data_IF_466536469135
#
_entry.id   IF_466536469135
#
_cell.length_a   1.000
_cell.length_b   1.000
_cell.length_c   1.000
_cell.angle_alpha   90.00
_cell.angle_beta   90.00
_cell.angle_gamma   90.00
#
_symmetry.space_group_name_H-M   'P 1'
#
loop_
_entity.id
_entity.type
_entity.pdbx_description
1 polymer ?
#
# COMPACT_ATOMS: atom_id res chain seq x y z
N UNK A 1 18.38 -8.80 -24.30
CA UNK A 1 17.18 -7.86 -23.66
C UNK A 1 16.95 -7.84 -22.44
N UNK A 2 17.35 -8.79 -21.28
CA UNK A 2 17.57 -8.63 -20.18
C UNK A 2 18.69 -7.17 -19.69
N UNK A 3 20.09 -7.73 -19.99
CA UNK A 3 21.02 -7.43 -19.58
C UNK A 3 20.79 -5.07 -20.26
N UNK A 4 20.63 -5.46 -20.87
CA UNK A 4 20.40 -3.70 -21.65
C UNK A 4 19.49 -3.39 -20.35
N UNK A 5 18.44 -3.82 -20.24
CA UNK A 5 17.58 -3.51 -19.57
C UNK A 5 18.13 -3.02 -17.72
N UNK A 6 18.69 -4.10 -17.37
CA UNK A 6 19.54 -3.80 -16.01
C UNK A 6 20.52 -2.84 -15.77
N UNK A 7 21.59 -2.84 -17.53
CA UNK A 7 22.25 -1.65 -17.00
C UNK A 7 21.87 -0.28 -17.23
N UNK A 8 20.86 0.16 -18.06
CA UNK A 8 19.81 1.44 -18.07
C UNK A 8 19.19 1.58 -16.55
N UNK A 9 18.25 0.88 -15.95
CA UNK A 9 17.86 0.93 -14.83
C UNK A 9 19.11 0.92 -13.55
N UNK A 10 19.89 0.17 -13.93
CA UNK A 10 21.64 0.20 -12.76
C UNK A 10 22.07 2.29 -12.93
N UNK A 11 22.06 2.59 -13.81
CA UNK A 11 22.80 4.25 -14.08
C UNK A 11 21.90 5.51 -13.62
N UNK A 12 20.24 4.98 -12.84
CA UNK A 12 20.12 5.79 -11.95
C UNK A 12 19.56 5.26 -10.48
N UNK A 13 19.45 6.07 -9.73
CA UNK A 13 18.65 5.76 -8.37
C UNK A 13 17.21 5.76 -8.57
N UNK A 14 16.73 4.98 -7.73
CA UNK A 14 15.12 4.70 -7.82
C UNK A 14 14.05 5.84 -8.01
N UNK A 15 14.57 6.78 -7.08
CA UNK A 15 13.55 8.31 -7.25
C UNK A 15 13.68 8.96 -8.25
N UNK A 16 15.02 8.70 -8.89
CA UNK A 16 15.11 9.30 -10.31
C UNK A 16 14.55 8.37 -11.26
N UNK A 17 14.15 7.25 -11.18
CA UNK A 17 13.44 6.45 -12.09
C UNK A 17 12.01 6.69 -12.04
N UNK A 18 11.58 6.84 -10.40
CA UNK A 18 10.01 7.13 -9.90
C UNK A 18 10.03 8.48 -10.73
N UNK A 19 10.66 9.59 -11.03
CA UNK A 19 10.48 10.58 -11.19
C UNK A 19 9.99 10.62 -12.55
N UNK A 20 11.20 9.88 -13.47
CA UNK A 20 11.41 10.19 -14.73
C UNK A 20 9.65 9.68 -15.43
N UNK A 21 9.10 8.25 -14.79
CA UNK A 21 8.17 7.50 -15.01
C UNK A 21 7.29 8.44 -14.38
N UNK A 22 6.80 9.40 -13.64
CA UNK A 22 5.80 9.65 -13.20
C UNK A 22 4.63 10.06 -13.95
N UNK A 23 3.18 9.38 -13.86
CA UNK A 23 2.35 9.83 -14.94
C UNK A 23 2.37 9.44 -16.47
N UNK A 24 3.28 8.39 -16.88
CA UNK A 24 3.67 8.06 -18.16
C UNK A 24 2.47 6.49 -18.22
N UNK A 25 2.71 5.77 -19.42
CA UNK A 25 1.71 4.66 -19.84
C UNK A 25 3.09 3.51 -19.59
N UNK A 26 4.02 3.85 -18.93
CA UNK A 26 5.30 2.75 -19.76
C UNK A 26 5.50 1.77 -18.24
N UNK A 27 4.15 1.68 -17.39
CA UNK A 27 4.15 0.56 -16.22
C UNK A 27 5.07 0.01 -15.59
N UNK A 28 6.11 1.42 -15.20
CA UNK A 28 7.27 1.53 -14.30
C UNK A 28 6.82 2.37 -13.10
N UNK A 29 7.26 1.04 -12.06
CA UNK A 29 6.48 1.93 -10.59
C UNK A 29 8.02 1.27 -9.56
N UNK A 30 8.43 2.56 -8.80
CA UNK A 30 9.56 2.29 -7.30
C UNK A 30 8.39 0.95 -6.74
N UNK A 31 10.05 -0.02 -5.87
CA UNK A 31 9.58 -1.02 -5.40
C UNK A 31 9.83 -0.06 -3.66
N UNK A 32 8.75 -0.12 -3.04
CA UNK A 32 8.93 0.77 -2.08
C UNK A 32 8.84 -0.78 -0.81
N UNK A 33 9.74 -0.31 0.55
CA UNK A 33 9.52 -0.95 1.54
C UNK A 33 8.17 -0.92 2.36
N UNK A 34 7.83 -1.27 3.32
CA UNK A 34 6.64 -1.25 4.36
C UNK A 34 6.13 0.17 5.00
N UNK A 35 7.43 0.45 5.11
CA UNK A 35 7.08 2.02 5.83
C UNK A 35 7.28 3.16 4.59
N UNK A 36 7.99 2.67 3.94
CA UNK A 36 7.68 4.03 2.22
C UNK A 36 6.05 3.81 2.09
N UNK A 37 5.46 2.13 1.52
CA UNK A 37 4.41 2.06 1.00
C UNK A 37 3.00 2.78 2.05
N UNK A 38 3.41 2.60 3.42
CA UNK A 38 2.10 3.21 4.24
C UNK A 38 2.12 4.81 3.86
N UNK A 39 3.64 5.57 3.54
CA UNK A 39 3.36 7.04 3.40
C UNK A 39 3.05 7.04 1.86
N UNK A 40 3.20 6.33 0.85
CA UNK A 40 2.74 6.58 -0.53
C UNK A 40 1.32 7.40 -0.61
N UNK A 41 1.89 8.13 -2.05
CA UNK A 41 0.91 9.21 -2.22
C UNK A 41 -0.51 8.61 -2.78
N UNK A 42 -0.25 7.81 -3.74
CA UNK A 42 -1.63 6.97 -4.15
C UNK A 42 -2.25 5.92 -2.89
N UNK A 43 -1.57 5.47 -2.36
CA UNK A 43 -2.28 4.36 -0.76
C UNK A 43 -2.78 5.46 0.37
N UNK A 44 -2.08 6.49 0.20
CA UNK A 44 -2.54 7.34 1.40
C UNK A 44 -3.88 8.44 0.62
N UNK A 45 -3.93 8.62 -0.95
CA UNK A 45 -5.19 9.10 -1.26
C UNK A 45 -6.33 8.82 -1.26
N UNK A 46 -6.24 6.96 -1.16
CA UNK A 46 -7.54 6.10 -1.39
C UNK A 46 -7.37 5.16 0.03
N UNK A 47 -6.69 5.72 1.41
CA UNK A 47 -6.98 5.20 2.85
C UNK A 47 -6.75 3.89 2.30
N UNK A 48 -5.67 3.14 1.54
CA UNK A 48 -5.43 1.83 1.71
C UNK A 48 -4.63 0.97 2.34
N UNK A 49 -3.59 1.86 3.49
CA UNK A 49 -3.25 1.74 4.53
C UNK A 49 -3.61 2.43 5.54
N UNK A 50 -4.28 2.06 6.71
CA UNK A 50 -4.31 3.02 7.54
C UNK A 50 -4.21 2.53 8.76
N UNK A 51 -4.09 3.94 10.15
CA UNK A 51 -3.42 3.48 11.49
C UNK A 51 -4.63 3.05 12.52
N UNK A 52 -4.44 2.17 13.07
CA UNK A 52 -5.76 2.14 13.74
C UNK A 52 -4.72 1.79 15.40
N UNK A 53 -5.25 2.30 16.25
CA UNK A 53 -4.29 1.78 17.69
C UNK A 53 -2.65 2.02 17.51
N UNK A 54 -1.92 2.79 16.94
CA UNK A 54 -0.77 3.42 16.21
C UNK A 54 -0.35 1.91 15.80
N UNK A 55 -1.00 1.23 15.12
CA UNK A 55 -0.42 -0.02 14.21
C UNK A 55 -1.07 0.36 12.75
N UNK A 56 -0.60 0.69 11.67
CA UNK A 56 -0.63 0.72 10.57
C UNK A 56 -0.75 -0.97 9.84
N UNK A 57 -2.04 -0.72 9.22
CA UNK A 57 -2.51 -2.39 8.73
C UNK A 57 -3.69 -1.78 7.59
N UNK A 58 -3.99 -2.98 6.59
CA UNK A 58 -4.48 -2.48 5.50
C UNK A 58 -6.15 -2.10 5.65
N UNK A 59 -6.87 -1.22 5.27
CA UNK A 59 -8.41 -0.83 5.27
C UNK A 59 -9.25 -2.22 4.46
N UNK A 60 -10.17 -2.46 4.59
CA UNK A 60 -11.10 -3.32 4.41
C UNK A 60 -11.30 -3.25 2.41
N UNK A 61 -11.38 -4.17 2.00
CA UNK A 61 -11.59 -4.05 0.43
C UNK A 61 -12.79 -5.04 0.06
N UNK A 62 -13.43 -5.11 -0.82
CA UNK A 62 -13.33 -3.92 -1.48
C UNK A 62 -14.03 -2.85 -1.12
N UNK A 63 -14.33 -1.82 -1.85
CA UNK A 63 -15.50 -0.52 -1.31
C UNK A 63 -16.65 -0.79 -1.64
N UNK A 64 -17.70 -0.81 -1.06
CA UNK A 64 -18.58 -0.34 -1.48
C UNK A 64 -19.56 0.69 -1.36
N UNK A 65 -20.10 1.03 -2.30
CA UNK A 65 -20.86 2.22 -2.60
C UNK A 65 -21.56 2.82 -1.59
N UNK A 66 -23.13 1.73 -0.91
CA UNK A 66 -23.80 1.45 -0.05
C UNK A 66 -23.34 1.47 1.10
N UNK A 67 -23.05 0.18 1.19
CA UNK A 67 -22.37 0.04 2.80
C UNK A 67 -21.23 -0.68 2.89
N UNK A 68 -20.87 0.57 3.44
CA UNK A 68 -19.28 0.78 3.85
C UNK A 68 -18.68 0.04 4.75
N UNK A 69 -17.30 -1.11 4.31
CA UNK A 69 -17.15 -1.60 5.69
C UNK A 69 -16.62 -0.93 7.22
N UNK A 70 -16.73 -1.12 8.17
CA UNK A 70 -16.35 -0.65 9.40
C UNK A 70 -14.75 -0.23 8.71
N UNK A 71 -14.19 0.82 9.55
CA UNK A 71 -12.47 1.03 9.39
C UNK A 71 -12.22 0.30 10.60
N UNK A 72 -12.95 0.13 11.35
CA UNK A 72 -12.23 -0.40 12.73
C UNK A 72 -13.00 -2.17 12.68
N UNK A 73 -11.80 -2.88 12.47
CA UNK A 73 -11.72 -4.43 13.28
C UNK A 73 -11.34 -4.45 14.29
N UNK A 74 -11.89 -3.32 15.52
CA UNK A 74 -11.92 -4.00 16.61
C UNK A 74 -12.63 -5.05 16.37
N UNK A 75 -11.17 -6.62 16.14
CA UNK A 75 -12.03 -7.80 16.75
C UNK A 75 -11.86 -7.18 18.62
N UNK A 76 -13.65 -7.36 19.02
CA UNK A 76 -13.84 -7.09 20.04
C UNK A 76 -13.21 -8.57 20.75
N UNK A 77 -12.36 -8.70 21.24
CA UNK A 77 -11.47 -9.96 21.76
C UNK A 77 -12.90 -10.07 22.91
N UNK A 78 -13.87 -10.97 21.93
CA UNK A 78 -15.01 -11.77 23.24
C UNK A 78 -14.28 -12.50 23.98
N UNK A 79 -14.14 -12.14 25.28
CA UNK A 79 -13.89 -13.35 25.63
C UNK A 79 -14.53 -14.68 25.80
N UNK A 80 -13.67 -15.26 25.35
CA UNK A 80 -13.99 -16.89 24.69
C UNK A 80 -14.88 -16.95 25.28
N UNK A 81 -16.31 -16.98 25.14
CA UNK A 81 -17.55 -17.47 25.50
C UNK A 81 -17.26 -18.81 26.19
N UNK A 82 -17.78 -18.80 27.18
CA UNK A 82 -17.49 -20.06 28.13
C UNK A 82 -18.33 -21.06 27.81
N UNK A 83 -17.82 -22.31 26.87
CA UNK A 83 -19.42 -22.75 27.04
C UNK A 83 -19.90 -23.54 28.13
N UNK A 84 -20.57 -23.46 29.04
CA UNK A 84 -21.12 -23.80 30.05
C UNK A 84 -21.99 -25.11 29.42
#
# INVERSE_FOLDING_TARGET
MRDIFAERFAGRTRDEWTEVFAGTDACVTPVLTWSEAAGNAHLTARSTVINVDGVDQAAPAPRFSRTRPDRSRRHRQQPRRSTK
#
